data_IF_496890139742
#
_entry.id   IF_496890139742
#
_cell.length_a   1.000
_cell.length_b   1.000
_cell.length_c   1.000
_cell.angle_alpha   90.00
_cell.angle_beta   90.00
_cell.angle_gamma   90.00
#
_symmetry.space_group_name_H-M   'P 1'
#
loop_
_entity.id
_entity.type
_entity.pdbx_description
1 polymer ?
#
# COMPACT_ATOMS: atom_id res chain seq x y z
N UNK A 1 -50.78 -23.29 19.77
CA UNK A 1 -49.95 -22.63 19.09
C UNK A 1 -48.29 -22.99 20.06
N UNK A 2 -47.38 -23.51 19.87
CA UNK A 2 -46.12 -23.36 20.61
C UNK A 2 -45.34 -23.01 19.53
N UNK A 3 -44.99 -21.29 20.02
CA UNK A 3 -43.53 -20.60 18.97
C UNK A 3 -42.00 -21.22 19.70
N UNK A 4 -41.63 -21.91 18.69
CA UNK A 4 -40.39 -22.17 18.87
C UNK A 4 -39.63 -21.24 18.58
N UNK A 5 -38.97 -20.28 19.77
CA UNK A 5 -37.92 -18.96 19.25
C UNK A 5 -36.44 -19.74 18.77
N UNK A 6 -36.19 -19.71 17.63
CA UNK A 6 -35.38 -19.73 16.93
C UNK A 6 -34.17 -18.72 17.75
N UNK A 7 -33.22 -19.71 18.52
CA UNK A 7 -32.11 -18.81 19.55
C UNK A 7 -31.33 -18.81 18.13
N UNK A 8 -31.27 -17.94 17.38
CA UNK A 8 -29.75 -17.45 16.58
C UNK A 8 -28.44 -17.41 17.28
N UNK A 9 -27.75 -18.51 16.95
CA UNK A 9 -26.55 -18.25 18.05
C UNK A 9 -26.03 -17.45 16.57
N UNK A 10 -25.23 -16.49 16.93
CA UNK A 10 -24.34 -15.83 16.55
C UNK A 10 -23.32 -16.51 17.00
N UNK A 11 -22.23 -17.20 15.58
CA UNK A 11 -21.29 -17.67 16.13
C UNK A 11 -20.16 -16.97 16.65
N UNK A 12 -19.93 -17.03 17.50
CA UNK A 12 -19.18 -15.76 18.39
C UNK A 12 -17.45 -16.01 18.00
N UNK A 13 -17.00 -15.53 17.71
CA UNK A 13 -15.49 -15.67 17.31
C UNK A 13 -14.95 -15.20 18.70
N UNK A 14 -13.94 -16.43 19.28
CA UNK A 14 -13.31 -16.35 20.41
C UNK A 14 -11.82 -15.91 19.92
N UNK A 15 -11.63 -15.76 18.98
CA UNK A 15 -9.91 -15.05 18.68
C UNK A 15 -10.06 -13.96 18.02
N UNK A 16 -9.18 -12.76 18.75
CA UNK A 16 -8.47 -11.77 17.84
C UNK A 16 -8.28 -12.11 16.29
N UNK A 17 -8.78 -11.20 15.47
CA UNK A 17 -8.59 -11.36 13.93
C UNK A 17 -7.70 -9.78 13.20
N UNK A 18 -6.76 -10.42 12.64
CA UNK A 18 -6.16 -9.22 12.28
C UNK A 18 -5.54 -9.54 10.83
N UNK A 19 -5.95 -8.03 10.27
CA UNK A 19 -5.59 -8.11 8.43
C UNK A 19 -4.58 -7.22 8.29
N UNK A 20 -4.37 -7.02 7.22
CA UNK A 20 -3.76 -6.06 6.23
C UNK A 20 -2.19 -5.93 5.61
N UNK A 21 -1.42 -4.80 5.94
CA UNK A 21 0.33 -5.08 5.66
C UNK A 21 0.98 -6.62 5.67
N UNK A 22 1.09 -6.38 4.43
CA UNK A 22 2.75 -7.54 3.88
C UNK A 22 3.78 -7.38 4.77
N UNK A 23 3.85 -6.00 5.13
CA UNK A 23 4.95 -5.67 5.61
C UNK A 23 5.07 -5.69 7.02
N UNK A 24 4.21 -5.98 7.87
CA UNK A 24 3.85 -5.77 9.11
C UNK A 24 3.15 -7.16 9.65
N UNK A 25 2.87 -7.81 8.25
CA UNK A 25 2.72 -9.35 8.79
C UNK A 25 3.43 -10.16 9.18
N UNK A 26 5.11 -10.15 9.52
CA UNK A 26 5.98 -11.00 9.88
C UNK A 26 6.14 -11.10 11.68
N UNK A 27 5.98 -9.44 11.71
CA UNK A 27 6.26 -9.17 13.29
C UNK A 27 4.95 -9.18 13.91
N UNK A 28 3.60 -8.81 13.45
CA UNK A 28 2.65 -9.47 14.20
C UNK A 28 2.17 -10.74 14.25
N UNK A 29 2.57 -11.30 13.11
CA UNK A 29 2.74 -12.83 13.50
C UNK A 29 3.47 -13.84 15.08
N UNK A 30 4.82 -12.55 14.85
CA UNK A 30 5.58 -12.91 16.23
C UNK A 30 4.83 -12.70 17.48
N UNK A 31 4.46 -11.46 17.10
CA UNK A 31 3.76 -10.78 18.72
C UNK A 31 2.19 -11.23 18.95
N UNK A 32 1.40 -12.07 18.24
CA UNK A 32 0.33 -12.95 18.15
C UNK A 32 0.74 -14.29 18.67
N UNK A 33 2.05 -14.68 18.22
CA UNK A 33 2.50 -15.95 18.85
C UNK A 33 2.99 -15.98 20.42
N UNK A 34 3.48 -14.95 20.78
CA UNK A 34 4.23 -14.09 21.99
C UNK A 34 2.49 -13.85 23.13
N UNK A 35 1.64 -13.34 22.35
CA UNK A 35 0.40 -12.78 22.94
C UNK A 35 -0.11 -13.83 23.56
N UNK A 36 -0.37 -15.38 22.72
CA UNK A 36 -1.05 -16.71 23.26
C UNK A 36 -0.45 -17.07 24.37
N UNK A 37 1.00 -17.64 23.97
CA UNK A 37 1.98 -17.86 25.07
C UNK A 37 1.85 -17.36 26.29
N UNK A 38 1.94 -16.49 26.10
CA UNK A 38 1.65 -15.02 27.55
C UNK A 38 0.52 -15.08 28.96
N UNK A 39 -0.36 -15.18 27.94
CA UNK A 39 -2.07 -14.78 28.41
C UNK A 39 -2.68 -15.79 28.25
N UNK A 40 -2.24 -17.10 27.92
CA UNK A 40 -3.03 -18.21 27.51
C UNK A 40 -4.35 -18.30 26.53
N UNK A 41 -4.43 -17.22 26.13
CA UNK A 41 -5.42 -16.81 25.02
C UNK A 41 -5.17 -17.03 23.76
N UNK A 42 -6.05 -17.45 23.00
CA UNK A 42 -5.79 -17.83 21.70
C UNK A 42 -5.27 -16.87 21.13
N UNK A 43 -4.20 -17.65 20.22
CA UNK A 43 -3.32 -16.85 19.13
C UNK A 43 -3.99 -16.15 18.43
N UNK A 44 -3.85 -14.55 18.33
CA UNK A 44 -4.63 -13.92 17.21
C UNK A 44 -4.65 -14.81 16.00
N UNK A 45 -5.49 -14.59 15.07
CA UNK A 45 -4.81 -14.44 13.93
C UNK A 45 -4.59 -13.49 12.86
N UNK A 46 -3.49 -13.82 11.70
CA UNK A 46 -3.02 -12.95 11.13
C UNK A 46 -3.10 -13.45 9.49
N UNK A 47 -3.76 -12.11 8.68
CA UNK A 47 -3.93 -12.06 7.15
C UNK A 47 -3.40 -11.35 6.63
N UNK A 48 -2.52 -11.71 5.86
CA UNK A 48 -2.05 -10.52 4.94
C UNK A 48 -2.56 -10.18 3.58
N UNK A 49 -3.39 -9.04 3.41
CA UNK A 49 -4.59 -8.50 2.66
C UNK A 49 -4.21 -7.43 1.76
N UNK A 50 -2.62 -6.84 2.10
CA UNK A 50 -2.17 -5.62 1.71
C UNK A 50 -2.82 -4.12 2.83
N UNK A 51 -2.08 -3.20 3.11
CA UNK A 51 -2.97 -2.29 3.40
C UNK A 51 -4.12 -1.74 3.43
N UNK A 52 -4.52 -1.79 2.06
CA UNK A 52 -5.63 -0.94 1.41
C UNK A 52 -6.62 -2.20 1.10
N UNK A 53 -6.58 -3.79 1.47
CA UNK A 53 -6.96 -4.92 1.58
C UNK A 53 -7.70 -4.63 2.99
N UNK A 54 -6.57 -4.63 3.90
CA UNK A 54 -7.00 -4.42 5.79
C UNK A 54 -7.66 -3.63 6.11
N UNK A 55 -7.86 -2.29 5.30
CA UNK A 55 -8.46 -1.17 5.51
C UNK A 55 -10.01 -1.47 5.42
N UNK A 56 -10.10 -1.92 4.16
CA UNK A 56 -11.38 -2.40 3.52
C UNK A 56 -12.44 -3.24 4.08
N UNK A 57 -11.53 -4.15 4.82
CA UNK A 57 -12.42 -5.36 5.38
C UNK A 57 -12.58 -4.65 6.78
N UNK A 58 -12.09 -3.88 7.75
CA UNK A 58 -11.67 -3.12 8.88
C UNK A 58 -12.77 -1.94 8.72
N UNK A 59 -13.03 -1.45 8.05
CA UNK A 59 -14.05 -0.57 7.34
C UNK A 59 -15.34 -0.70 6.98
N UNK A 60 -15.15 -2.26 6.57
CA UNK A 60 -16.86 -3.06 6.46
C UNK A 60 -17.83 -3.37 7.16
N UNK A 61 -17.55 -2.92 8.69
CA UNK A 61 -18.70 -2.61 10.03
C UNK A 61 -17.83 -3.05 11.32
N UNK A 62 -18.78 -3.56 12.05
CA UNK A 62 -18.62 -3.91 13.29
C UNK A 62 -19.34 -5.74 13.65
N UNK A 63 -18.55 -5.97 14.53
CA UNK A 63 -18.98 -7.68 15.31
C UNK A 63 -17.70 -8.61 14.40
N UNK A 64 -18.02 -9.81 14.80
CA UNK A 64 -17.18 -11.12 14.84
C UNK A 64 -17.16 -11.78 13.86
N UNK A 65 -17.98 -10.83 12.57
CA UNK A 65 -17.98 -11.16 11.25
C UNK A 65 -16.33 -10.23 10.71
N UNK A 66 -16.28 -9.26 11.30
CA UNK A 66 -15.13 -8.17 10.67
C UNK A 66 -13.73 -8.49 11.40
N UNK A 67 -12.68 -7.95 11.03
CA UNK A 67 -11.34 -8.00 11.73
C UNK A 67 -11.34 -7.05 12.83
N UNK A 68 -10.93 -7.47 13.76
CA UNK A 68 -10.66 -6.54 15.20
C UNK A 68 -9.18 -5.34 15.01
N UNK A 69 -8.45 -6.12 14.48
CA UNK A 69 -7.61 -4.88 14.13
C UNK A 69 -6.95 -4.83 12.70
N UNK A 70 -6.63 -3.90 12.04
CA UNK A 70 -5.78 -3.87 10.74
C UNK A 70 -4.31 -3.39 10.80
N UNK A 71 -3.37 -4.00 9.94
CA UNK A 71 -2.49 -3.86 9.82
C UNK A 71 -1.56 -2.91 8.89
N UNK A 72 -0.72 -1.88 8.69
CA UNK A 72 -0.61 -0.84 7.72
C UNK A 72 0.48 -0.60 7.55
N UNK A 73 1.29 -0.72 6.44
CA UNK A 73 2.17 0.58 5.70
C UNK A 73 2.58 2.16 5.52
N UNK A 74 0.95 2.82 6.05
CA UNK A 74 1.01 3.69 5.95
C UNK A 74 -0.60 4.19 7.07
N UNK A 75 -0.37 5.51 7.44
CA UNK A 75 -1.67 6.07 7.71
C UNK A 75 -3.23 5.82 7.05
N UNK A 76 -4.21 5.30 7.95
CA UNK A 76 -5.53 5.86 7.38
C UNK A 76 -5.77 6.45 6.21
N UNK A 77 -5.99 6.71 4.90
CA UNK A 77 -6.86 7.80 3.64
C UNK A 77 -7.94 8.67 4.44
N UNK A 78 -8.33 9.55 4.37
CA UNK A 78 -9.27 10.13 4.63
C UNK A 78 -10.16 9.54 4.04
N UNK A 79 -10.58 9.07 2.42
CA UNK A 79 -11.86 8.17 1.96
C UNK A 79 -11.91 6.66 2.97
N UNK A 80 -11.23 6.02 3.29
CA UNK A 80 -10.96 4.40 3.89
C UNK A 80 -11.41 5.43 5.43
N UNK A 81 -11.09 6.14 6.01
CA UNK A 81 -11.50 6.95 7.68
C UNK A 81 -13.29 7.26 7.15
N UNK A 82 -13.74 8.05 5.94
CA UNK A 82 -14.99 8.24 5.99
C UNK A 82 -15.60 6.26 5.50
N UNK A 83 -15.23 5.83 4.87
CA UNK A 83 -16.09 4.48 4.80
C UNK A 83 -16.20 3.81 6.09
N UNK A 84 -15.11 3.76 6.84
CA UNK A 84 -15.09 3.56 8.21
C UNK A 84 -16.83 3.46 9.31
N UNK A 85 -16.56 5.11 8.96
CA UNK A 85 -17.40 5.70 10.18
C UNK A 85 -18.82 5.96 9.11
N UNK A 86 -18.93 5.69 7.80
CA UNK A 86 -20.53 5.18 7.04
C UNK A 86 -20.87 4.16 7.45
N UNK A 87 -19.55 2.91 8.01
CA UNK A 87 -20.19 1.36 7.89
C UNK A 87 -20.11 1.36 9.35
N UNK A 88 -20.45 2.62 10.42
CA UNK A 88 -20.80 2.29 12.10
C UNK A 88 -19.27 2.40 12.55
N UNK A 89 -18.01 2.25 12.15
CA UNK A 89 -16.53 2.50 12.60
C UNK A 89 -16.49 3.57 13.39
N UNK A 90 -16.71 3.93 14.08
CA UNK A 90 -16.66 5.83 14.29
C UNK A 90 -15.27 5.63 15.22
N UNK A 91 -14.92 4.54 16.09
CA UNK A 91 -13.74 5.08 17.06
C UNK A 91 -12.87 4.62 16.05
N UNK A 92 -11.55 4.76 16.01
CA UNK A 92 -10.73 4.00 15.22
C UNK A 92 -8.83 4.53 16.04
N UNK A 93 -8.05 3.65 16.50
CA UNK A 93 -7.27 4.01 17.05
C UNK A 93 -6.45 3.91 16.39
N UNK A 94 -5.13 4.61 16.21
CA UNK A 94 -3.89 4.43 15.39
C UNK A 94 -2.68 4.31 16.05
N UNK A 95 -1.64 3.36 16.29
CA UNK A 95 -0.67 2.90 17.17
C UNK A 95 0.50 3.01 16.13
N UNK A 96 1.07 4.21 15.94
CA UNK A 96 2.78 3.80 15.27
C UNK A 96 3.55 2.91 15.89
N UNK A 97 4.06 1.95 15.36
CA UNK A 97 4.72 0.82 16.19
C UNK A 97 5.52 0.89 15.57
N UNK A 98 6.71 1.80 14.65
CA UNK A 98 7.78 2.03 13.68
C UNK A 98 7.72 2.40 12.36
N UNK A 99 9.02 3.09 11.86
CA UNK A 99 8.93 3.06 10.73
C UNK A 99 10.07 2.04 9.76
N UNK A 100 9.53 2.08 8.42
CA UNK A 100 10.12 0.47 7.74
C UNK A 100 10.64 1.63 6.52
N UNK A 101 11.42 1.24 5.99
CA UNK A 101 12.29 1.74 5.05
C UNK A 101 12.31 1.01 3.24
N UNK A 102 11.87 2.22 2.64
CA UNK A 102 12.33 1.12 0.67
C UNK A 102 13.64 1.98 0.52
N UNK A 103 14.69 0.65 -0.03
CA UNK A 103 16.20 1.47 -0.68
C UNK A 103 15.64 0.48 -2.01
N UNK A 104 16.43 1.24 -3.08
CA UNK A 104 16.73 0.56 -4.21
C UNK A 104 18.19 0.79 -4.12
N UNK A 105 19.01 -0.56 -4.75
CA UNK A 105 20.36 -1.28 -4.75
C UNK A 105 20.34 -1.70 -5.70
N UNK A 106 21.46 -1.74 -6.12
CA UNK A 106 22.51 -2.39 -7.38
C UNK A 106 24.05 -2.94 -6.88
N UNK A 107 24.13 -3.66 -7.62
CA UNK A 107 25.84 -4.32 -7.12
C UNK A 107 26.66 -3.44 -7.10
N UNK A 108 27.70 -4.15 -5.92
CA UNK A 108 28.62 -3.22 -5.06
C UNK A 108 29.22 -2.43 -6.18
N UNK A 109 29.55 -3.52 -7.30
CA UNK A 109 30.88 -3.17 -8.38
C UNK A 109 30.06 -2.34 -9.76
N UNK A 110 28.83 -1.93 -9.71
CA UNK A 110 28.08 -0.84 -10.73
C UNK A 110 28.70 0.48 -9.94
N UNK A 111 28.62 1.74 -10.87
CA UNK A 111 28.71 2.94 -10.46
C UNK A 111 27.40 3.34 -9.76
N UNK A 112 27.79 3.97 -8.38
CA UNK A 112 26.26 4.47 -7.71
C UNK A 112 25.64 5.52 -8.24
N UNK A 113 25.01 5.09 -8.16
CA UNK A 113 23.34 6.87 -9.00
C UNK A 113 23.13 7.27 -7.89
N UNK A 114 22.96 8.46 -8.22
CA UNK A 114 22.09 9.09 -7.64
C UNK A 114 20.84 9.90 -7.77
N UNK A 115 20.20 8.90 -7.01
CA UNK A 115 18.48 8.76 -7.96
C UNK A 115 17.41 10.26 -7.41
N UNK A 116 16.83 10.98 -8.28
CA UNK A 116 15.58 11.63 -7.62
C UNK A 116 14.71 10.58 -7.89
N UNK A 117 13.46 10.85 -7.12
CA UNK A 117 12.29 10.23 -7.61
C UNK A 117 11.51 11.30 -8.83
N UNK A 118 11.80 11.44 -9.56
CA UNK A 118 11.61 12.16 -10.49
C UNK A 118 12.25 10.84 -11.77
N UNK A 119 13.56 10.84 -11.42
CA UNK A 119 14.25 9.93 -12.31
C UNK A 119 13.62 8.66 -12.20
N UNK A 120 13.08 8.23 -11.16
CA UNK A 120 12.71 6.96 -10.55
C UNK A 120 11.47 6.50 -12.07
N UNK A 121 10.65 7.89 -11.80
CA UNK A 121 9.00 8.12 -12.93
C UNK A 121 9.77 7.78 -13.90
N UNK A 122 10.76 8.55 -14.38
CA UNK A 122 10.77 8.61 -15.81
C UNK A 122 11.32 7.32 -16.36
N UNK A 123 12.13 6.62 -15.75
CA UNK A 123 12.49 5.45 -16.08
C UNK A 123 11.49 3.90 -15.88
N UNK A 124 10.52 4.33 -15.10
CA UNK A 124 10.11 2.98 -14.86
C UNK A 124 8.64 3.27 -15.58
N UNK A 125 7.60 4.51 -14.95
CA UNK A 125 6.12 4.59 -16.21
C UNK A 125 6.15 4.18 -17.00
N UNK A 126 4.69 3.55 -17.62
CA UNK A 126 4.59 3.25 -19.24
C UNK A 126 4.41 4.36 -19.52
N UNK A 127 3.72 5.32 -19.00
CA UNK A 127 3.66 6.82 -20.26
C UNK A 127 4.35 8.24 -19.15
N UNK A 128 4.76 8.37 -20.11
CA UNK A 128 5.68 10.20 -19.16
C UNK A 128 4.79 11.76 -19.86
N UNK A 129 4.61 12.30 -19.37
CA UNK A 129 4.46 13.64 -20.41
C UNK A 129 5.61 14.66 -20.95
N UNK A 130 5.12 14.70 -22.17
CA UNK A 130 6.43 15.38 -22.76
C UNK A 130 6.58 17.35 -22.84
N UNK A 131 6.90 17.51 -23.84
CA UNK A 131 7.06 19.02 -23.65
C UNK A 131 5.91 19.91 -23.67
N UNK A 132 4.89 19.14 -24.03
CA UNK A 132 3.74 19.79 -23.91
C UNK A 132 2.02 19.87 -22.97
N UNK A 133 3.15 18.70 -21.86
CA UNK A 133 2.39 18.19 -20.70
C UNK A 133 1.22 17.06 -21.37
N UNK A 134 1.38 16.50 -22.61
CA UNK A 134 0.67 14.93 -23.28
C UNK A 134 1.08 14.15 -22.66
N UNK A 135 0.84 13.11 -21.89
CA UNK A 135 0.97 11.71 -21.29
C UNK A 135 1.78 10.75 -23.46
N UNK A 136 2.79 10.35 -23.16
CA UNK A 136 3.43 9.64 -24.34
C UNK A 136 3.78 8.49 -23.69
N UNK A 137 4.14 7.33 -24.31
CA UNK A 137 4.63 5.92 -23.89
C UNK A 137 6.06 6.41 -24.15
N UNK A 138 6.25 5.97 -22.52
CA UNK A 138 8.07 6.41 -22.25
C UNK A 138 8.89 5.73 -23.54
N UNK A 139 9.75 6.87 -24.07
CA UNK A 139 10.69 6.90 -25.14
C UNK A 139 12.26 5.75 -24.12
N UNK A 140 12.35 6.41 -22.65
CA UNK A 140 13.83 6.08 -22.17
C UNK A 140 13.71 4.41 -21.82
N UNK A 141 14.92 4.14 -22.63
CA UNK A 141 15.40 2.92 -22.15
C UNK A 141 16.86 2.71 -21.52
N UNK A 142 17.50 3.69 -21.30
CA UNK A 142 18.83 3.52 -20.45
C UNK A 142 18.37 4.97 -19.31
N UNK A 143 19.36 4.79 -18.52
CA UNK A 143 19.35 5.50 -16.94
C UNK A 143 19.42 7.02 -17.47
N UNK A 144 20.62 6.87 -18.55
CA UNK A 144 20.93 8.01 -19.40
C UNK A 144 19.97 8.95 -20.38
N UNK A 145 18.86 8.10 -20.77
CA UNK A 145 17.98 8.92 -21.44
C UNK A 145 17.03 9.59 -20.47
N UNK A 146 16.73 9.19 -19.23
CA UNK A 146 15.99 9.55 -18.20
C UNK A 146 16.98 11.05 -17.25
N UNK A 147 18.59 10.76 -17.33
CA UNK A 147 19.36 11.81 -17.17
C UNK A 147 20.37 11.59 -17.69
N UNK A 148 21.21 12.76 -18.17
CA UNK A 148 22.39 12.52 -19.24
C UNK A 148 23.87 12.28 -17.78
N UNK A 149 23.88 12.36 -16.82
CA UNK A 149 24.30 11.95 -15.36
C UNK A 149 24.51 10.91 -14.97
N UNK A 150 23.54 10.05 -15.48
CA UNK A 150 23.61 8.80 -14.79
C UNK A 150 24.39 7.51 -15.85
N UNK A 151 24.63 6.58 -15.52
CA UNK A 151 25.13 5.39 -16.64
C UNK A 151 24.36 4.95 -17.90
N UNK A 152 24.91 4.78 -19.37
CA UNK A 152 24.21 4.52 -20.32
C UNK A 152 24.31 3.27 -19.99
N UNK A 153 23.26 2.25 -19.49
CA UNK A 153 22.70 1.11 -18.91
C UNK A 153 21.53 1.09 -19.01
N UNK A 154 21.04 0.02 -19.80
CA UNK A 154 19.65 -0.45 -20.03
C UNK A 154 18.86 -0.21 -18.18
N UNK A 155 17.34 -0.04 -18.49
CA UNK A 155 16.82 -0.07 -17.43
C UNK A 155 16.72 -1.23 -17.02
N UNK A 156 16.57 -2.56 -16.46
CA UNK A 156 16.51 -2.98 -15.68
C UNK A 156 16.20 -3.05 -14.47
N UNK A 157 14.59 -3.61 -13.54
CA UNK A 157 14.59 -3.59 -12.50
C UNK A 157 13.74 -4.81 -12.22
N UNK A 158 14.55 -5.53 -11.01
CA UNK A 158 13.80 -6.63 -10.31
C UNK A 158 12.87 -6.04 -8.75
N UNK A 159 11.74 -5.62 -8.48
CA UNK A 159 11.08 -5.60 -7.23
C UNK A 159 9.87 -6.85 -7.42
N UNK A 160 9.89 -6.15 -5.89
CA UNK A 160 8.33 -7.34 -5.23
C UNK A 160 7.15 -7.19 -6.04
N UNK A 161 6.82 -8.62 -5.84
CA UNK A 161 4.97 -8.66 -6.84
C UNK A 161 4.37 -8.13 -6.42
N UNK A 162 3.22 -8.02 -7.37
CA UNK A 162 1.68 -7.10 -7.36
C UNK A 162 0.98 -6.90 -5.53
N UNK A 163 1.60 -7.78 -4.90
CA UNK A 163 0.76 -8.13 -3.87
C UNK A 163 1.79 -7.78 -2.41
N UNK A 164 2.94 -7.33 -2.66
CA UNK A 164 3.77 -6.98 -1.62
C UNK A 164 2.98 -5.37 -1.55
N UNK A 165 2.83 -5.43 0.03
CA UNK A 165 2.87 -3.85 0.54
C UNK A 165 4.22 -3.08 0.54
N UNK A 166 5.17 -3.69 0.17
CA UNK A 166 6.68 -2.81 -0.20
C UNK A 166 6.17 -2.35 -1.79
N UNK A 167 6.01 -2.81 -2.90
CA UNK A 167 5.61 -2.75 -4.09
C UNK A 167 4.06 -1.04 -4.14
N UNK A 168 3.35 -1.57 -2.87
CA UNK A 168 2.35 -0.40 -3.01
C UNK A 168 2.95 0.76 -2.48
N UNK A 169 3.76 0.19 -1.80
CA UNK A 169 4.66 1.81 -1.01
C UNK A 169 6.12 2.37 -1.67
N UNK A 170 6.18 1.78 -2.57
CA UNK A 170 7.01 1.95 -3.57
C UNK A 170 6.41 2.77 -4.47
N UNK A 171 5.26 2.69 -5.25
CA UNK A 171 4.16 3.61 -6.32
C UNK A 171 3.79 4.70 -5.48
N UNK A 172 3.25 3.99 -4.41
CA UNK A 172 2.72 5.87 -3.76
C UNK A 172 4.26 6.46 -3.38
N UNK A 173 5.07 6.39 -2.60
CA UNK A 173 6.52 7.36 -2.67
C UNK A 173 7.35 7.76 -3.78
N UNK A 174 7.94 6.60 -4.44
CA UNK A 174 9.03 6.75 -4.94
C UNK A 174 7.94 7.08 -7.11
N UNK A 175 6.47 7.15 -7.57
CA UNK A 175 6.70 6.81 -8.59
C UNK A 175 4.94 7.72 -8.65
N UNK A 176 4.16 8.13 -7.11
CA UNK A 176 3.09 9.39 -7.53
C UNK A 176 4.52 10.45 -7.08
N UNK A 177 5.23 10.15 -5.89
CA UNK A 177 6.19 11.22 -5.69
C UNK A 177 6.67 11.81 -6.55
N UNK A 178 7.48 11.29 -8.00
CA UNK A 178 8.31 11.61 -9.11
C UNK A 178 7.32 12.06 -9.85
N UNK A 179 5.95 11.37 -10.11
CA UNK A 179 4.98 12.18 -11.15
C UNK A 179 4.68 13.51 -10.42
N UNK A 180 4.50 14.06 -9.28
CA UNK A 180 4.82 14.93 -8.77
C UNK A 180 5.35 16.26 -9.33
N UNK A 181 6.64 16.01 -9.56
CA UNK A 181 7.47 17.00 -10.25
C UNK A 181 7.14 17.77 -11.66
N UNK A 182 6.07 16.41 -11.82
CA UNK A 182 5.24 17.36 -13.56
C UNK A 182 4.11 18.48 -13.02
N UNK A 183 4.09 19.34 -13.77
CA UNK A 183 2.91 20.38 -13.34
C UNK A 183 1.79 19.66 -13.75
N UNK A 184 1.75 18.91 -15.55
CA UNK A 184 0.41 18.57 -16.03
C UNK A 184 0.03 17.38 -14.95
N UNK A 185 0.87 16.52 -14.39
CA UNK A 185 0.33 15.25 -13.99
C UNK A 185 -0.33 15.99 -12.49
N UNK A 186 -0.05 16.90 -11.95
CA UNK A 186 -0.27 17.49 -10.49
C UNK A 186 -1.37 18.38 -10.77
N UNK A 187 -1.69 18.86 -12.21
CA UNK A 187 -3.05 19.13 -12.32
C UNK A 187 -4.51 18.12 -12.60
N UNK A 188 -3.97 17.32 -13.05
CA UNK A 188 -4.86 16.33 -13.73
C UNK A 188 -5.09 15.59 -12.11
N UNK A 189 -4.24 14.89 -10.83
CA UNK A 189 -4.37 14.87 -9.98
C UNK A 189 -5.68 15.36 -9.02
N UNK A 190 -5.69 16.73 -8.86
CA UNK A 190 -6.84 18.18 -8.66
C UNK A 190 -8.30 17.67 -9.38
N UNK A 191 -8.23 16.68 -10.55
CA UNK A 191 -9.43 16.73 -11.60
C UNK A 191 -10.03 15.61 -10.91
N UNK A 192 -11.85 15.40 -11.58
CA UNK A 192 -12.93 14.17 -11.18
C UNK A 192 -12.05 13.19 -11.33
N UNK A 193 -11.08 13.24 -12.23
CA UNK A 193 -10.66 11.61 -12.67
C UNK A 193 -9.39 11.28 -12.01
N UNK A 194 -9.35 12.15 -11.37
CA UNK A 194 -8.01 11.36 -10.09
C UNK A 194 -7.75 9.88 -9.99
N UNK A 195 -8.89 9.43 -9.76
CA UNK A 195 -8.60 8.00 -9.59
C UNK A 195 -7.81 7.04 -11.07
N UNK A 196 -8.81 8.10 -11.78
CA UNK A 196 -7.78 7.15 -13.40
C UNK A 196 -6.25 7.54 -13.78
N UNK A 197 -6.22 8.45 -13.41
CA UNK A 197 -4.42 9.33 -13.42
C UNK A 197 -3.63 8.36 -12.39
N UNK A 198 -4.37 8.37 -11.04
CA UNK A 198 -3.32 7.41 -9.86
C UNK A 198 -3.02 6.01 -10.68
N UNK A 199 -4.33 5.72 -11.44
CA UNK A 199 -3.88 3.77 -11.95
C UNK A 199 -2.85 4.12 -13.03
N UNK A 200 -3.15 4.92 -14.07
CA UNK A 200 -2.27 5.19 -15.11
C UNK A 200 -0.44 5.28 -14.64
N UNK A 201 -0.20 6.16 -13.30
CA UNK A 201 0.75 6.40 -12.42
C UNK A 201 0.96 4.77 -11.65
N UNK A 202 0.52 4.48 -11.51
CA UNK A 202 0.77 2.74 -10.73
C UNK A 202 1.36 1.79 -12.03
N UNK A 203 1.33 1.86 -13.13
CA UNK A 203 1.07 1.08 -14.64
C UNK A 203 2.21 0.80 -14.42
N UNK A 204 3.45 -0.20 -13.74
CA UNK A 204 4.58 -0.63 -13.97
C UNK A 204 4.53 -1.84 -14.45
#
# INVERSE_FOLDING_TARGET
LLSFSSSLFAASRDYISVVGSSTVYPFATVVAERFGKTTGSLTPKIESTGSGGGMKLFCSGIGTKYPDITNSSRRIKESEFKKCQDNGVTEIIEVLIGYDGIVLSNSIQSKKMNLTRKDIYLALADKIPNSNGKLVKNPNKTWQDVNPSLPDKAIVVIGPPPTSGTRDAFVELAMEGGAKSFKALKALRKSKDSNKIIEMMRDL
#
